data_IF_846237584929
#
_entry.id   IF_846237584929
#
_cell.length_a   1.000
_cell.length_b   1.000
_cell.length_c   1.000
_cell.angle_alpha   90.00
_cell.angle_beta   90.00
_cell.angle_gamma   90.00
#
_symmetry.space_group_name_H-M   'P 1'
#
loop_
_entity.id
_entity.type
_entity.pdbx_description
1 polymer ?
#
# COMPACT_ATOMS: atom_id res chain seq x y z
N UNK A 1 -9.22 -21.91 -7.29
CA UNK A 1 -8.88 -20.35 -6.59
C UNK A 1 -9.27 -20.42 -5.14
N UNK A 2 -8.53 -19.46 -4.29
CA UNK A 2 -9.38 -19.62 -3.03
C UNK A 2 -10.11 -18.57 -3.08
N UNK A 3 -11.43 -19.16 -2.10
CA UNK A 3 -12.24 -17.59 -2.51
C UNK A 3 -12.18 -16.73 -1.34
N UNK A 4 -11.56 -17.27 -0.56
CA UNK A 4 -11.38 -15.78 0.91
C UNK A 4 -10.12 -14.94 0.16
N UNK A 5 -10.28 -13.86 0.20
CA UNK A 5 -9.07 -12.75 -0.31
C UNK A 5 -8.83 -11.62 0.90
N UNK A 6 -9.34 -12.08 2.25
CA UNK A 6 -9.12 -11.11 3.39
C UNK A 6 -7.37 -11.00 3.25
N UNK A 7 -6.84 -9.83 3.37
CA UNK A 7 -5.41 -9.44 4.10
C UNK A 7 -5.57 -8.71 5.19
N UNK A 8 -4.41 -9.05 6.14
CA UNK A 8 -4.63 -8.09 7.52
C UNK A 8 -4.00 -6.45 7.32
N UNK A 9 -3.15 -6.23 6.10
CA UNK A 9 -2.68 -5.16 6.36
C UNK A 9 -3.64 -4.04 6.29
N UNK A 10 -4.84 -3.72 5.00
CA UNK A 10 -5.39 -2.61 5.66
C UNK A 10 -6.07 -2.16 6.65
N UNK A 11 -6.01 -3.20 8.06
CA UNK A 11 -6.38 -2.86 9.44
C UNK A 11 -5.17 -2.46 10.05
N UNK A 12 -4.18 -3.67 9.93
CA UNK A 12 -3.27 -3.01 10.81
C UNK A 12 -1.82 -2.31 10.38
N UNK A 13 -1.50 -2.28 9.56
CA UNK A 13 -0.24 -1.11 8.21
C UNK A 13 -0.50 -0.04 8.41
N UNK A 14 0.62 0.96 8.43
CA UNK A 14 0.81 1.78 7.38
C UNK A 14 2.07 1.82 6.28
N UNK A 15 2.22 1.59 5.00
CA UNK A 15 3.25 1.57 4.47
C UNK A 15 3.31 3.18 3.76
N UNK A 16 4.82 3.59 4.04
CA UNK A 16 5.56 4.91 3.16
C UNK A 16 6.16 4.88 2.24
N UNK A 17 5.67 5.36 1.22
CA UNK A 17 6.89 5.60 0.23
C UNK A 17 7.79 7.00 0.90
N UNK A 18 8.81 6.68 -0.01
CA UNK A 18 10.09 7.68 0.73
C UNK A 18 10.22 9.36 0.28
N UNK A 19 8.95 10.04 0.20
CA UNK A 19 8.84 11.37 0.26
C UNK A 19 7.36 11.53 1.38
N UNK A 20 7.20 10.26 1.81
CA UNK A 20 6.04 10.33 3.13
C UNK A 20 4.64 9.80 2.48
N UNK A 21 4.56 10.29 1.59
CA UNK A 21 3.35 9.46 1.18
C UNK A 21 2.58 8.18 1.25
N UNK A 22 1.78 8.50 1.88
CA UNK A 22 1.08 6.93 2.76
C UNK A 22 -0.10 6.19 1.14
N UNK A 23 0.52 4.53 1.88
CA UNK A 23 -0.30 3.90 0.56
C UNK A 23 -0.30 2.61 1.87
N UNK A 24 -1.62 1.82 0.82
CA UNK A 24 -2.29 0.89 1.54
C UNK A 24 -1.71 -0.51 1.49
N UNK A 25 -0.42 -0.54 0.60
CA UNK A 25 0.90 -1.84 0.79
C UNK A 25 1.74 -1.12 0.04
N UNK A 26 2.91 -2.01 0.24
CA UNK A 26 4.06 -1.49 -0.22
C UNK A 26 3.65 -2.44 -1.64
N UNK A 27 3.25 -3.52 -1.89
CA UNK A 27 2.89 -4.96 -3.42
C UNK A 27 1.90 -4.00 -4.29
N UNK A 28 1.18 -2.97 -3.68
CA UNK A 28 0.20 -1.80 -4.59
C UNK A 28 1.22 -1.21 -5.64
N UNK A 29 2.67 -0.86 -5.66
CA UNK A 29 3.30 -0.08 -6.69
C UNK A 29 3.19 -0.66 -7.96
N UNK A 30 2.95 -2.28 -7.92
CA UNK A 30 3.04 -2.58 -9.36
C UNK A 30 1.54 -3.45 -9.81
N UNK A 31 0.51 -3.54 -10.96
CA UNK A 31 -0.09 -4.00 -11.30
C UNK A 31 -1.66 -3.41 -10.48
N UNK A 32 -1.45 -2.36 -10.40
CA UNK A 32 -2.71 -1.18 -9.47
C UNK A 32 -2.97 -0.46 -9.60
N UNK A 33 -4.43 0.08 -10.01
CA UNK A 33 -4.64 1.10 -10.84
C UNK A 33 -3.68 2.38 -10.43
N UNK A 34 -3.85 2.35 -9.06
CA UNK A 34 -3.68 3.63 -8.14
C UNK A 34 -2.22 3.71 -7.46
N UNK A 35 -1.55 2.87 -7.90
CA UNK A 35 -0.61 2.48 -6.86
C UNK A 35 -0.82 2.46 -5.47
N UNK A 36 -1.94 1.86 -4.48
CA UNK A 36 -2.34 1.84 -3.46
C UNK A 36 -2.23 3.64 -3.19
N UNK A 37 -1.92 4.62 -3.46
CA UNK A 37 -1.74 5.66 -2.76
C UNK A 37 -3.18 6.08 -2.43
N UNK A 38 -2.93 6.32 -0.73
CA UNK A 38 -4.41 7.01 -0.09
C UNK A 38 -4.23 8.45 -0.48
N UNK A 39 -5.96 8.94 -0.64
CA UNK A 39 -5.92 10.28 -1.14
C UNK A 39 -7.17 10.60 -0.21
N UNK A 40 -7.28 12.16 0.61
CA UNK A 40 -8.26 12.29 1.01
C UNK A 40 -9.65 12.62 -0.27
N UNK A 41 -10.69 12.87 0.54
CA UNK A 41 -11.90 13.03 -0.54
C UNK A 41 -11.60 14.10 -1.97
N UNK A 42 -11.53 15.66 -1.38
CA UNK A 42 -10.57 16.35 -2.35
C UNK A 42 -9.32 16.20 -3.12
N UNK A 43 -8.72 14.68 -2.90
CA UNK A 43 -7.57 14.30 -3.86
C UNK A 43 -6.31 14.43 -3.75
N UNK A 44 -6.26 14.78 -2.25
CA UNK A 44 -4.72 15.44 -1.63
C UNK A 44 -4.57 14.38 -1.21
N UNK A 45 -2.79 14.01 -1.70
CA UNK A 45 -2.09 12.45 -1.08
C UNK A 45 -1.74 12.74 0.33
N UNK A 46 -2.42 11.47 1.49
CA UNK A 46 -2.05 11.72 2.42
C UNK A 46 -0.65 11.56 2.88
N UNK A 47 0.21 12.08 3.73
CA UNK A 47 1.40 12.24 3.53
C UNK A 47 1.79 12.42 5.11
N UNK A 48 2.89 11.64 5.33
CA UNK A 48 3.15 11.15 7.21
C UNK A 48 3.82 12.37 7.88
N UNK A 49 4.38 13.68 6.87
CA UNK A 49 4.58 14.43 7.87
C UNK A 49 3.82 15.99 7.79
N UNK A 50 2.49 15.57 7.02
CA UNK A 50 1.39 16.72 7.34
C UNK A 50 -0.13 16.45 7.69
N UNK A 51 -0.28 14.60 7.68
CA UNK A 51 -1.79 14.27 7.99
C UNK A 51 -1.64 13.44 9.15
N UNK A 52 -2.43 13.32 9.95
CA UNK A 52 -2.99 12.30 10.85
C UNK A 52 -3.19 10.98 10.45
N UNK A 53 -2.31 9.65 11.05
CA UNK A 53 -2.61 8.72 10.59
C UNK A 53 -3.53 8.10 10.65
N UNK A 54 -4.50 8.16 12.44
CA UNK A 54 -6.24 7.86 12.31
C UNK A 54 -6.98 8.24 10.99
N UNK A 55 -6.55 9.63 10.53
CA UNK A 55 -7.99 10.19 9.58
C UNK A 55 -6.98 9.32 8.00
N UNK A 56 -5.69 9.43 8.00
CA UNK A 56 -5.36 8.26 6.70
C UNK A 56 -6.14 7.06 6.79
N UNK A 57 -5.90 6.74 7.94
CA UNK A 57 -6.21 4.58 7.76
C UNK A 57 -7.41 4.67 7.20
N UNK A 58 -8.37 5.70 7.47
CA UNK A 58 -9.85 5.53 6.34
C UNK A 58 -10.16 6.67 4.96
N UNK A 59 -8.57 6.68 4.61
CA UNK A 59 -9.08 6.64 2.76
C UNK A 59 -9.56 5.97 2.39
N UNK A 60 -10.29 6.72 1.63
CA UNK A 60 -11.72 6.02 0.75
C UNK A 60 -10.53 4.60 0.10
N UNK A 61 -9.52 4.73 -0.60
CA UNK A 61 -9.27 3.55 -1.32
C UNK A 61 -8.76 2.10 -0.29
N UNK A 62 -8.67 2.73 1.24
CA UNK A 62 -8.50 1.99 2.06
C UNK A 62 -10.13 0.99 2.56
N UNK A 63 -11.24 1.96 2.53
CA UNK A 63 -12.83 1.43 2.72
C UNK A 63 -12.80 0.66 1.39
N UNK A 64 -13.09 0.76 0.67
CA UNK A 64 -12.80 0.40 -0.28
C UNK A 64 -11.99 -1.39 -0.98
N UNK A 65 -11.28 -0.99 -0.19
CA UNK A 65 -10.43 -2.60 0.18
C UNK A 65 -10.63 -3.46 1.03
N UNK A 66 -11.35 -2.48 2.10
CA UNK A 66 -11.73 -3.40 3.40
C UNK A 66 -13.22 -4.13 2.92
N UNK A 67 -13.78 -3.18 2.28
CA UNK A 67 -15.06 -3.44 2.53
C UNK A 67 -15.12 -4.92 1.01
N UNK A 68 -14.53 -4.46 0.07
CA UNK A 68 -14.55 -6.21 -1.17
C UNK A 68 -13.68 -7.62 -0.44
N UNK A 69 -12.52 -6.76 0.81
CA UNK A 69 -12.38 -8.24 1.01
C UNK A 69 -13.19 -8.61 2.62
N UNK A 70 -14.00 -8.08 2.59
CA UNK A 70 -15.10 -8.83 3.85
C UNK A 70 -16.19 -9.33 2.69
N UNK A 71 -16.09 -9.23 1.92
CA UNK A 71 -17.01 -9.62 0.43
C UNK A 71 -16.65 -10.98 0.32
N UNK A 72 -15.06 -11.19 0.09
CA UNK A 72 -14.33 -12.17 -0.41
C UNK A 72 -14.75 -12.09 -1.25
N UNK A 73 -14.48 -10.46 -1.92
CA UNK A 73 -13.99 -10.30 -3.43
C UNK A 73 -12.61 -9.22 -3.68
N UNK A 74 -11.81 -9.33 -4.77
CA UNK A 74 -11.06 -8.80 -4.72
C UNK A 74 -10.97 -7.39 -5.10
N UNK A 75 -9.81 -6.42 -4.24
CA UNK A 75 -9.92 -5.45 -5.14
C UNK A 75 -8.93 -4.99 -6.07
N UNK A 76 -9.57 -4.36 -7.09
CA UNK A 76 -8.18 -3.99 -8.23
C UNK A 76 -6.61 -3.59 -7.53
N UNK A 77 -6.65 -2.92 -6.48
CA UNK A 77 -5.63 -2.63 -5.81
C UNK A 77 -4.54 -3.76 -5.24
N UNK A 78 -5.04 -4.94 -5.44
CA UNK A 78 -4.33 -6.64 -4.70
C UNK A 78 -4.03 -7.40 -5.83
N UNK A 79 -4.16 -7.02 -6.75
CA UNK A 79 -4.06 -8.00 -8.26
C UNK A 79 -2.77 -8.46 -8.39
N UNK A 80 -2.14 -7.97 -7.78
CA UNK A 80 -0.61 -8.27 -7.83
C UNK A 80 -0.87 -9.78 -6.98
N UNK A 81 -1.49 -9.90 -5.95
CA UNK A 81 -1.17 -11.10 -4.98
C UNK A 81 -2.27 -12.08 -5.41
N UNK A 82 -3.51 -11.70 -5.76
CA UNK A 82 -4.37 -12.71 -6.99
C UNK A 82 -3.48 -13.26 -8.13
N UNK A 83 -3.19 -12.25 -8.83
CA UNK A 83 -1.89 -12.96 -10.02
C UNK A 83 -1.05 -14.15 -9.46
N UNK A 84 -0.13 -13.83 -8.29
CA UNK A 84 0.55 -14.71 -7.58
C UNK A 84 0.06 -15.98 -7.28
N UNK A 85 -1.12 -15.89 -6.52
CA UNK A 85 -2.08 -16.92 -5.94
C UNK A 85 -3.05 -17.85 -7.42
N UNK A 86 -2.87 -17.47 -8.29
CA UNK A 86 -3.56 -17.86 -9.49
C UNK A 86 -2.63 -18.91 -10.15
N UNK A 87 -1.30 -18.31 -9.85
CA UNK A 87 -0.43 -18.83 -10.88
C UNK A 87 0.65 -19.89 -9.48
N UNK A 88 0.18 -20.25 -8.60
CA UNK A 88 0.17 -21.04 -7.43
C UNK A 88 1.73 -20.00 -6.68
N UNK A 89 1.94 -19.24 -6.58
CA UNK A 89 2.91 -18.44 -6.30
C UNK A 89 2.19 -18.00 -4.52
N UNK A 90 2.86 -18.15 -3.61
CA UNK A 90 2.88 -17.62 -2.22
C UNK A 90 2.83 -15.94 -2.20
N UNK A 91 1.26 -15.52 -1.77
CA UNK A 91 1.56 -14.39 -2.06
C UNK A 91 2.14 -13.56 -1.01
N UNK A 92 2.50 -12.14 -1.12
CA UNK A 92 2.68 -11.25 0.01
C UNK A 92 1.37 -11.40 0.92
N UNK A 93 0.31 -11.26 0.94
CA UNK A 93 -1.11 -11.64 1.43
C UNK A 93 -1.17 -12.59 2.30
N UNK A 94 -0.52 -13.86 1.50
CA UNK A 94 -0.82 -15.22 2.53
C UNK A 94 0.01 -15.33 3.53
N UNK A 95 1.31 -14.13 3.41
CA UNK A 95 2.63 -14.41 4.35
C UNK A 95 1.81 -13.57 5.76
N UNK A 96 1.35 -12.17 5.42
CA UNK A 96 0.64 -12.20 6.57
C UNK A 96 -0.27 -12.67 6.98
N UNK A 97 -0.86 -13.27 6.19
CA UNK A 97 -1.96 -13.89 6.82
C UNK A 97 -1.73 -15.50 7.96
N UNK A 98 -0.30 -15.32 7.80
CA UNK A 98 0.64 -16.38 8.65
C UNK A 98 0.66 -15.41 9.85
N UNK A 99 1.16 -14.21 9.79
CA UNK A 99 2.27 -13.42 10.49
C UNK A 99 1.38 -12.88 11.69
N UNK A 100 -0.22 -12.26 11.11
CA UNK A 100 -0.86 -11.52 11.75
C UNK A 100 -2.22 -12.64 12.35
N UNK A 101 -2.40 -11.77 14.02
CA UNK A 101 -3.57 -12.75 14.43
C UNK A 101 -4.90 -11.78 13.90
N UNK A 102 -4.93 -10.83 13.50
CA UNK A 102 -6.03 -10.14 12.87
C UNK A 102 -6.54 -10.88 11.67
N UNK A 103 -7.68 -11.74 11.46
CA UNK A 103 -8.88 -12.32 11.12
C UNK A 103 -9.89 -11.78 10.86
N UNK A 104 -10.58 -12.18 9.62
CA UNK A 104 -11.86 -11.92 8.80
C UNK A 104 -12.75 -11.43 9.95
N UNK A 105 -13.17 -12.63 10.89
CA UNK A 105 -13.79 -12.60 12.41
C UNK A 105 -13.90 -11.63 12.81
N UNK A 106 -12.62 -11.63 13.14
CA UNK A 106 -12.22 -9.80 13.90
C UNK A 106 -11.89 -8.72 13.69
N UNK A 107 -11.77 -8.95 12.26
CA UNK A 107 -12.18 -7.39 11.54
C UNK A 107 -13.40 -6.78 11.24
N UNK A 108 -14.66 -8.02 11.17
CA UNK A 108 -16.19 -7.63 11.02
C UNK A 108 -16.51 -6.46 12.32
N UNK A 109 -16.27 -7.01 13.63
CA UNK A 109 -16.69 -5.94 14.26
C UNK A 109 -16.28 -5.17 14.77
N UNK A 110 -14.90 -4.54 14.55
CA UNK A 110 -14.08 -2.95 14.23
C UNK A 110 -14.62 -2.49 13.22
N UNK A 111 -15.18 -3.12 12.03
CA UNK A 111 -15.36 -2.67 10.55
C UNK A 111 -16.76 -2.21 10.07
N UNK A 112 -17.41 -1.03 9.96
CA UNK A 112 -18.25 -0.97 9.31
C UNK A 112 -18.46 -1.16 7.60
N UNK A 113 -20.17 -1.32 7.38
CA UNK A 113 -20.19 -2.10 6.09
C UNK A 113 -19.23 -0.96 5.03
N UNK A 114 -19.54 0.05 4.82
CA UNK A 114 -18.66 0.93 3.80
C UNK A 114 -17.40 0.47 4.26
N UNK A 115 -16.33 0.00 5.03
CA UNK A 115 -15.58 -0.38 5.02
C UNK A 115 -14.25 0.94 6.01
N UNK A 116 -15.37 1.56 6.83
CA UNK A 116 -14.89 2.14 7.47
C UNK A 116 -14.06 1.65 8.93
N UNK A 117 -12.87 1.54 9.22
CA UNK A 117 -12.46 1.14 10.43
C UNK A 117 -12.17 1.85 12.06
N UNK A 118 -12.47 1.42 12.45
CA UNK A 118 -13.03 1.88 14.28
C UNK A 118 -11.61 2.01 15.21
N UNK A 119 -10.59 2.87 14.88
CA UNK A 119 -9.31 3.24 14.48
C UNK A 119 -8.85 2.93 16.32
N UNK A 120 -9.94 2.95 17.23
CA UNK A 120 -9.49 3.14 18.65
C UNK A 120 -9.45 1.57 18.96
N UNK A 121 -10.14 0.99 18.32
CA UNK A 121 -9.97 -0.74 18.10
C UNK A 121 -8.74 -1.65 18.09
N UNK A 122 -8.50 -1.03 16.99
CA UNK A 122 -7.14 -1.82 16.05
C UNK A 122 -5.98 -0.36 16.34
N UNK A 123 -4.90 -0.84 16.76
CA UNK A 123 -3.91 -0.35 16.65
C UNK A 123 -2.99 -0.64 15.40
N UNK A 124 -2.26 0.41 15.13
CA UNK A 124 -1.17 0.07 13.99
C UNK A 124 -0.04 -0.88 14.56
N UNK A 125 0.09 -2.07 14.11
CA UNK A 125 0.86 -2.75 14.76
C UNK A 125 2.22 -2.99 13.70
N UNK A 126 1.92 -2.38 12.44
CA UNK A 126 3.19 -2.78 11.24
C UNK A 126 3.25 -0.91 10.64
N UNK A 127 4.53 -0.91 10.84
CA UNK A 127 4.70 0.50 9.51
C UNK A 127 5.97 0.04 8.47
N UNK A 128 5.67 0.03 7.78
CA UNK A 128 6.56 0.13 6.32
C UNK A 128 6.81 1.24 5.89
N UNK A 129 8.11 1.51 6.67
CA UNK A 129 8.88 2.94 6.47
C UNK A 129 10.12 2.75 5.26
N UNK A 130 10.54 4.21 4.22
CA UNK A 130 11.35 4.23 3.55
C UNK A 130 11.75 5.54 3.98
N UNK A 131 13.07 5.27 4.36
CA UNK A 131 14.02 6.78 4.88
C UNK A 131 14.94 7.41 3.17
N UNK A 132 13.59 8.23 2.80
CA UNK A 132 14.50 8.67 1.50
C UNK A 132 15.05 8.23 0.20
N UNK A 133 15.38 8.72 -0.46
CA UNK A 133 16.36 8.10 -1.50
C UNK A 133 17.56 8.10 -1.72
N UNK A 134 18.16 8.63 -0.27
CA UNK A 134 19.35 8.43 -0.39
C UNK A 134 20.79 7.57 -0.66
N UNK A 135 20.89 6.87 -1.40
CA UNK A 135 21.70 5.43 -2.02
C UNK A 135 23.00 5.94 -2.92
N UNK A 136 24.09 5.57 -2.27
CA UNK A 136 24.91 5.42 -3.42
C UNK A 136 25.58 4.63 -4.11
N UNK A 137 24.84 3.46 -4.26
CA UNK A 137 25.07 2.37 -5.42
C UNK A 137 24.33 2.84 -6.67
N UNK A 138 23.85 3.25 -7.13
CA UNK A 138 22.97 3.85 -8.49
C UNK A 138 22.34 2.44 -9.16
N UNK A 139 21.57 2.00 -8.01
CA UNK A 139 20.74 0.74 -8.25
C UNK A 139 19.65 0.65 -9.27
N UNK A 140 19.98 0.67 -10.96
CA UNK A 140 18.76 0.52 -11.90
C UNK A 140 17.44 -0.08 -11.60
N UNK A 141 17.33 -1.26 -10.09
CA UNK A 141 16.45 -2.06 -9.94
C UNK A 141 15.76 -1.16 -9.26
N UNK A 142 16.32 -0.31 -8.33
CA UNK A 142 15.18 0.27 -7.21
C UNK A 142 14.80 1.64 -8.18
N UNK A 143 15.02 1.93 -9.11
CA UNK A 143 14.62 3.26 -10.31
C UNK A 143 15.03 4.10 -9.52
N UNK A 144 15.04 5.56 -10.22
CA UNK A 144 15.27 7.28 -9.78
C UNK A 144 14.50 7.62 -8.84
N UNK A 145 13.59 6.88 -8.47
CA UNK A 145 12.54 7.76 -6.72
C UNK A 145 13.23 7.36 -5.95
N UNK A 146 13.78 6.11 -6.22
CA UNK A 146 14.19 5.15 -5.15
C UNK A 146 15.95 4.82 -4.52
N UNK A 147 16.27 5.80 -5.58
CA UNK A 147 18.07 6.12 -5.95
C UNK A 147 18.39 7.27 -6.82
N UNK A 148 18.35 8.21 -5.93
CA UNK A 148 18.90 9.45 -5.64
C UNK A 148 20.22 9.53 -7.20
N UNK A 149 21.29 8.92 -6.85
CA UNK A 149 22.40 8.72 -7.54
C UNK A 149 22.42 8.29 -9.20
N UNK A 150 21.44 7.50 -9.37
CA UNK A 150 20.67 7.16 -10.84
C UNK A 150 19.99 8.15 -11.50
N UNK A 151 19.56 9.08 -10.98
CA UNK A 151 18.55 9.69 -11.60
C UNK A 151 19.42 10.68 -12.59
N UNK A 152 20.57 10.79 -12.55
CA UNK A 152 21.17 12.09 -13.66
C UNK A 152 21.23 10.97 -15.10
N UNK A 153 21.60 9.19 -14.47
CA UNK A 153 22.26 8.82 -15.63
C UNK A 153 20.62 8.27 -15.96
N UNK A 154 19.60 7.93 -15.87
CA UNK A 154 18.04 7.79 -16.11
C UNK A 154 17.88 8.87 -16.80
N UNK A 155 17.69 10.49 -16.62
CA UNK A 155 17.76 11.64 -17.37
C UNK A 155 18.20 11.27 -18.82
N UNK A 156 19.72 11.21 -18.95
CA UNK A 156 20.31 10.98 -20.40
C UNK A 156 19.72 9.66 -21.17
N UNK A 157 19.27 8.59 -20.66
CA UNK A 157 18.71 7.57 -21.16
C UNK A 157 17.46 7.57 -21.36
N UNK A 158 16.07 8.76 -21.28
CA UNK A 158 14.90 8.41 -21.50
C UNK A 158 14.77 10.18 -21.92
N UNK A 159 15.56 10.48 -23.00
CA UNK A 159 15.77 12.09 -23.47
C UNK A 159 14.81 12.67 -22.73
N UNK A 160 15.09 13.20 -21.40
CA UNK A 160 14.83 14.20 -20.56
C UNK A 160 13.25 13.73 -20.27
N UNK A 161 13.02 12.48 -19.94
CA UNK A 161 11.81 12.22 -19.09
C UNK A 161 12.11 12.08 -17.19
N UNK A 162 11.19 12.88 -17.10
CA UNK A 162 11.45 13.21 -15.36
C UNK A 162 10.08 12.56 -14.87
N UNK A 163 10.52 11.55 -13.50
CA UNK A 163 10.12 11.04 -12.59
C UNK A 163 9.85 12.34 -11.66
N UNK A 164 8.21 11.98 -11.08
CA UNK A 164 7.09 13.18 -10.04
C UNK A 164 8.21 12.82 -9.19
N UNK A 165 9.76 12.68 -8.55
CA UNK A 165 10.48 12.91 -7.11
C UNK A 165 11.17 14.26 -7.48
N UNK A 166 10.85 15.15 -8.11
CA UNK A 166 11.15 16.86 -8.14
C UNK A 166 10.60 17.84 -8.47
N UNK A 167 8.98 17.16 -8.20
CA UNK A 167 8.21 17.99 -7.68
C UNK A 167 7.73 18.19 -6.68
#
# INVERSE_FOLDING_TARGET
>A
MKKETFCPLPWNSINLRNNGDMRICCNTNSYSPQKGIMKTEDGETYNAGKHDFNEARNAPILKEVRASMLKDEWHPECERCRQEEINGILSRREYENIDWDIKKDTAIPITMEDGTLDVDKQSIEFIDIRYGNFCNLKCRMCGPTDSHMWYPDFIKLTDGRVTSYKD
#
